data_IF_603004387400
#
_entry.id   IF_603004387400
#
_cell.length_a   1.000
_cell.length_b   1.000
_cell.length_c   1.000
_cell.angle_alpha   90.00
_cell.angle_beta   90.00
_cell.angle_gamma   90.00
#
_symmetry.space_group_name_H-M   'P 1'
#
loop_
_entity.id
_entity.type
_entity.pdbx_description
1 polymer ?
#
# COMPACT_ATOMS: atom_id res chain seq x y z
N UNK A 1 46.08 -4.99 -38.10
CA UNK A 1 47.21 -4.63 -37.34
C UNK A 1 46.06 -3.01 -36.83
N UNK A 2 46.57 -2.83 -35.59
CA UNK A 2 45.72 -2.08 -34.84
C UNK A 2 46.48 -2.32 -33.19
N UNK A 3 46.68 -0.13 -33.30
CA UNK A 3 47.96 -0.36 -32.54
C UNK A 3 47.36 -0.31 -30.86
N UNK A 4 47.80 -0.83 -30.22
CA UNK A 4 47.80 -0.81 -28.68
C UNK A 4 48.81 0.16 -27.85
N UNK A 5 48.24 1.40 -28.27
CA UNK A 5 49.45 2.38 -27.07
C UNK A 5 49.14 2.19 -25.94
N UNK A 6 50.49 1.83 -24.93
CA UNK A 6 51.06 1.13 -23.48
C UNK A 6 51.80 2.53 -23.66
N UNK A 7 50.99 3.47 -22.80
CA UNK A 7 52.26 4.31 -21.57
C UNK A 7 52.23 3.56 -20.55
N UNK A 8 53.93 3.25 -20.31
CA UNK A 8 54.08 2.59 -19.33
C UNK A 8 54.35 3.82 -17.95
N UNK A 9 53.93 3.74 -17.07
CA UNK A 9 54.08 4.49 -15.49
C UNK A 9 53.40 2.97 -14.67
N UNK A 10 54.35 2.99 -13.87
CA UNK A 10 54.18 1.55 -12.76
C UNK A 10 53.29 2.38 -11.54
N UNK A 11 52.06 1.35 -12.13
CA UNK A 11 50.84 1.27 -10.76
C UNK A 11 50.16 0.31 -11.23
N UNK A 12 49.38 0.18 -10.28
CA UNK A 12 48.69 -0.85 -10.27
C UNK A 12 47.40 -0.69 -11.43
N UNK A 13 47.24 -1.89 -12.21
CA UNK A 13 46.42 -1.87 -13.11
C UNK A 13 44.82 -2.01 -12.27
N UNK A 14 44.03 -0.93 -12.11
CA UNK A 14 43.07 -0.74 -11.50
C UNK A 14 41.75 -1.07 -13.32
N UNK A 15 41.49 -2.54 -13.55
CA UNK A 15 40.92 -3.23 -13.94
C UNK A 15 39.43 -2.72 -14.02
N UNK A 16 38.88 -1.69 -14.38
CA UNK A 16 37.28 -1.40 -14.12
C UNK A 16 36.15 -2.50 -14.70
N UNK A 17 35.21 -3.28 -14.36
CA UNK A 17 34.86 -4.60 -14.72
C UNK A 17 34.01 -4.07 -16.33
N UNK A 18 34.25 -5.18 -17.20
CA UNK A 18 33.75 -5.06 -18.42
C UNK A 18 32.18 -5.19 -18.37
N UNK A 19 31.43 -5.59 -17.13
CA UNK A 19 30.43 -5.26 -17.16
C UNK A 19 29.65 -4.47 -16.44
N UNK A 20 28.63 -4.03 -17.41
CA UNK A 20 28.19 -2.48 -17.32
C UNK A 20 27.54 -1.86 -15.76
N UNK A 21 26.78 -3.60 -15.31
CA UNK A 21 25.91 -3.98 -13.90
C UNK A 21 27.03 -3.95 -12.80
N UNK A 22 28.11 -4.14 -13.15
CA UNK A 22 29.30 -4.25 -12.16
C UNK A 22 30.59 -3.15 -11.96
N UNK A 23 30.38 -2.59 -13.21
CA UNK A 23 30.92 -1.36 -13.17
C UNK A 23 30.02 0.11 -12.69
N UNK A 24 28.57 0.11 -12.61
CA UNK A 24 27.63 1.21 -12.15
C UNK A 24 27.84 0.68 -10.51
N UNK A 25 27.75 -0.62 -10.10
CA UNK A 25 28.03 -1.11 -8.47
C UNK A 25 29.64 -0.23 -8.04
N UNK A 26 30.19 -0.41 -8.63
CA UNK A 26 31.48 0.05 -8.27
C UNK A 26 32.02 1.31 -8.53
N UNK A 27 31.46 2.11 -9.44
CA UNK A 27 30.91 3.61 -9.49
C UNK A 27 30.48 4.07 -8.19
N UNK A 28 28.95 3.74 -8.39
CA UNK A 28 28.43 3.73 -6.73
C UNK A 28 28.88 3.76 -5.38
N UNK A 29 29.80 2.44 -5.22
CA UNK A 29 30.26 2.32 -4.00
C UNK A 29 31.35 3.29 -3.70
N UNK A 30 32.03 3.96 -4.98
CA UNK A 30 33.58 4.30 -4.99
C UNK A 30 33.16 5.92 -4.30
N UNK A 31 31.86 6.20 -5.29
CA UNK A 31 31.14 7.30 -4.68
C UNK A 31 30.66 7.94 -4.25
N UNK A 32 29.97 7.05 -2.96
CA UNK A 32 29.46 6.61 -1.71
C UNK A 32 30.53 6.42 -0.53
N UNK A 33 31.99 5.76 -1.16
CA UNK A 33 32.99 5.69 -0.29
C UNK A 33 33.65 7.40 0.15
N UNK A 34 33.49 7.99 -0.98
CA UNK A 34 34.57 9.39 -1.00
C UNK A 34 33.30 10.40 -0.78
N UNK A 35 32.21 10.38 -0.60
CA UNK A 35 31.35 11.17 -0.04
C UNK A 35 30.94 12.26 -1.22
N UNK A 36 30.98 11.70 -2.98
CA UNK A 36 30.48 12.53 -4.01
C UNK A 36 29.42 12.55 -4.31
N UNK A 37 28.63 11.71 -3.96
CA UNK A 37 27.22 11.74 -4.08
C UNK A 37 26.42 11.92 -2.30
N UNK A 38 25.60 12.99 -2.11
CA UNK A 38 24.91 13.10 -0.83
C UNK A 38 24.25 11.77 -1.19
N UNK A 39 24.02 10.74 -0.06
CA UNK A 39 23.42 9.80 0.34
C UNK A 39 21.98 10.20 0.29
N UNK A 40 20.77 9.49 -0.28
CA UNK A 40 19.43 10.09 -0.27
C UNK A 40 18.76 10.60 0.78
N UNK A 41 18.91 11.66 1.94
CA UNK A 41 18.23 12.12 2.63
C UNK A 41 16.93 11.39 2.50
N UNK A 42 16.19 9.89 3.63
CA UNK A 42 15.13 9.83 3.39
C UNK A 42 14.42 10.99 4.21
N UNK A 43 14.12 11.04 2.89
CA UNK A 43 13.00 12.95 3.62
C UNK A 43 11.89 12.22 4.81
N UNK A 44 11.71 12.54 5.91
CA UNK A 44 10.87 11.63 7.12
C UNK A 44 10.07 13.05 6.70
N UNK A 45 9.03 12.79 6.36
CA UNK A 45 7.93 13.28 5.94
C UNK A 45 7.12 12.96 7.73
N UNK A 46 6.22 13.72 8.08
CA UNK A 46 6.15 13.86 9.33
C UNK A 46 5.35 12.61 9.87
N UNK A 47 5.84 11.69 9.91
CA UNK A 47 4.67 10.31 9.29
C UNK A 47 3.39 10.48 10.58
N UNK A 48 2.12 10.70 9.45
CA UNK A 48 1.07 9.70 10.29
C UNK A 48 1.00 8.81 11.30
N UNK A 49 0.35 9.18 12.34
CA UNK A 49 0.41 7.63 13.52
C UNK A 49 0.09 6.60 12.99
N UNK A 50 0.27 5.60 12.90
CA UNK A 50 -0.49 4.50 12.73
C UNK A 50 -1.96 4.33 13.12
N UNK A 51 -2.45 4.91 14.17
CA UNK A 51 -4.26 5.68 14.75
C UNK A 51 -4.80 6.67 13.94
N UNK A 52 -3.86 7.51 13.52
CA UNK A 52 -4.32 8.36 12.73
C UNK A 52 -5.03 8.25 11.25
N UNK A 53 -3.73 7.08 11.14
CA UNK A 53 -4.44 6.30 9.28
C UNK A 53 -5.76 5.28 9.69
N UNK A 54 -5.77 4.22 10.55
CA UNK A 54 -7.14 3.73 11.29
C UNK A 54 -8.04 4.33 10.98
N UNK A 55 -7.95 5.74 11.32
CA UNK A 55 -9.29 6.03 11.78
C UNK A 55 -9.29 6.92 10.86
N UNK A 56 -8.36 7.49 9.71
CA UNK A 56 -9.04 8.35 8.33
C UNK A 56 -9.42 6.94 7.55
N UNK A 57 -9.19 5.74 7.48
CA UNK A 57 -9.37 4.87 6.77
C UNK A 57 -10.94 4.39 7.28
N UNK A 58 -11.10 4.13 8.76
CA UNK A 58 -12.31 3.90 9.07
C UNK A 58 -13.26 5.09 8.91
N UNK A 59 -13.07 6.38 8.86
CA UNK A 59 -14.07 7.38 8.71
C UNK A 59 -14.46 7.59 7.28
N UNK A 60 -13.52 7.23 6.56
CA UNK A 60 -13.73 6.75 4.48
C UNK A 60 -14.74 6.04 4.44
N UNK A 61 -14.74 4.58 4.85
CA UNK A 61 -15.63 3.67 4.68
C UNK A 61 -16.91 3.39 5.61
N UNK A 62 -17.20 4.63 6.71
CA UNK A 62 -18.71 4.96 6.82
C UNK A 62 -19.21 5.95 6.31
N UNK A 63 -18.59 6.68 5.03
CA UNK A 63 -19.44 7.41 4.41
C UNK A 63 -20.48 7.16 3.47
N UNK A 64 -21.53 7.92 4.09
CA UNK A 64 -22.84 7.12 2.45
C UNK A 64 -22.85 6.95 1.38
N UNK A 65 -21.72 7.81 0.63
CA UNK A 65 -21.01 7.52 -1.02
C UNK A 65 -20.44 6.91 -0.97
N UNK A 66 -19.33 5.85 -0.06
CA UNK A 66 -18.66 5.30 -0.15
C UNK A 66 -19.37 3.50 0.18
N UNK A 67 -19.94 3.55 1.28
CA UNK A 67 -21.18 2.19 1.33
C UNK A 67 -22.09 2.74 2.17
N UNK A 68 -23.08 1.98 1.79
CA UNK A 68 -24.23 2.31 1.73
C UNK A 68 -24.47 0.62 3.39
N UNK A 69 -25.35 1.21 4.12
CA UNK A 69 -26.19 0.73 5.33
C UNK A 69 -27.11 -0.16 4.65
N UNK A 70 -27.33 -2.06 4.90
CA UNK A 70 -28.36 -2.72 4.43
C UNK A 70 -29.01 -2.41 5.80
N UNK A 71 -30.94 -1.98 4.87
CA UNK A 71 -32.02 -2.07 6.24
C UNK A 71 -32.27 -3.73 6.39
N UNK A 72 -31.80 -4.80 5.81
CA UNK A 72 -32.42 -5.88 6.49
C UNK A 72 -31.39 -6.16 8.05
N UNK A 73 -32.57 -7.20 8.76
CA UNK A 73 -32.18 -7.32 9.91
C UNK A 73 -31.37 -8.80 9.57
N UNK A 74 -31.33 -9.52 8.97
CA UNK A 74 -30.71 -10.72 8.59
C UNK A 74 -28.90 -9.97 7.87
N UNK A 75 -29.11 -8.60 7.38
CA UNK A 75 -27.88 -7.93 7.43
C UNK A 75 -27.15 -7.67 8.55
N UNK A 76 -27.15 -8.38 9.80
CA UNK A 76 -25.96 -7.69 11.35
C UNK A 76 -25.07 -9.02 11.26
N UNK A 77 -23.64 -8.04 12.04
CA UNK A 77 -22.74 -8.88 12.38
C UNK A 77 -22.20 -8.82 13.36
N UNK A 78 -22.12 -9.71 14.34
CA UNK A 78 -21.50 -9.48 15.60
C UNK A 78 -19.95 -9.38 15.66
N UNK A 79 -19.19 -8.21 16.06
CA UNK A 79 -18.18 -7.98 16.31
C UNK A 79 -17.66 -8.32 17.99
N UNK A 80 -16.45 -8.58 18.37
CA UNK A 80 -15.95 -8.64 19.36
C UNK A 80 -14.87 -7.98 19.50
N UNK A 81 -15.08 -6.95 20.32
CA UNK A 81 -13.98 -5.77 20.66
C UNK A 81 -13.07 -6.37 21.39
N UNK A 82 -11.84 -5.60 21.68
CA UNK A 82 -10.46 -5.59 22.39
C UNK A 82 -11.55 -6.01 23.98
N UNK A 83 -12.17 -5.72 24.76
CA UNK A 83 -12.62 -5.43 25.98
C UNK A 83 -13.44 -6.56 26.39
N UNK A 84 -13.66 -7.52 24.82
CA UNK A 84 -14.62 -9.19 25.29
C UNK A 84 -15.76 -8.71 24.95
N UNK A 85 -16.08 -7.58 25.09
CA UNK A 85 -17.44 -7.00 24.52
C UNK A 85 -17.94 -7.49 23.32
N UNK A 86 -19.69 -7.60 22.93
CA UNK A 86 -19.43 -8.15 21.79
C UNK A 86 -21.02 -6.87 21.09
N UNK A 87 -20.65 -6.38 20.04
CA UNK A 87 -21.26 -4.98 19.46
C UNK A 87 -21.94 -5.44 18.50
N UNK A 88 -23.52 -5.39 18.45
CA UNK A 88 -24.28 -5.91 17.03
C UNK A 88 -23.81 -4.52 15.81
N UNK A 89 -23.30 -4.58 14.68
CA UNK A 89 -23.42 -4.01 13.47
C UNK A 89 -24.43 -4.16 12.43
N UNK A 90 -25.13 -3.28 11.80
CA UNK A 90 -25.42 -3.35 10.65
C UNK A 90 -24.54 -2.70 9.18
N UNK A 91 -24.23 -4.47 8.70
CA UNK A 91 -23.60 -4.58 7.38
C UNK A 91 -23.62 -3.30 6.31
N UNK A 92 -22.69 -2.86 6.35
CA UNK A 92 -22.68 -2.11 5.18
C UNK A 92 -21.89 -2.39 3.44
N UNK A 93 -22.76 -2.06 2.36
CA UNK A 93 -22.33 -2.65 1.55
C UNK A 93 -21.26 -1.51 0.61
N UNK A 94 -19.96 -1.92 0.45
CA UNK A 94 -19.47 -1.32 -0.67
C UNK A 94 -19.61 -1.02 -1.55
N UNK A 95 -19.93 0.78 -2.10
CA UNK A 95 -19.86 1.11 -3.40
C UNK A 95 -19.39 0.47 -4.76
N UNK A 96 -18.30 0.69 -4.46
CA UNK A 96 -17.34 1.02 -5.29
C UNK A 96 -16.12 -0.42 -5.14
N UNK A 97 -15.27 -0.70 -5.93
CA UNK A 97 -14.25 -2.01 -6.09
C UNK A 97 -13.47 -1.75 -4.69
N UNK A 98 -12.66 -2.70 -4.27
CA UNK A 98 -11.66 -2.21 -3.54
C UNK A 98 -10.43 -1.64 -3.77
N UNK A 99 -10.10 -1.66 -5.60
CA UNK A 99 -8.86 -0.69 -5.72
C UNK A 99 -9.22 0.71 -6.15
N UNK A 100 -10.73 0.77 -7.03
CA UNK A 100 -11.30 1.93 -6.67
C UNK A 100 -11.28 2.94 -5.49
N UNK A 101 -11.81 1.97 -4.50
CA UNK A 101 -11.89 2.67 -2.93
C UNK A 101 -10.77 3.53 -2.33
N UNK A 102 -9.36 2.44 -2.81
CA UNK A 102 -7.38 2.90 -2.68
C UNK A 102 -7.51 3.94 -3.46
N UNK A 103 -8.09 4.03 -4.47
CA UNK A 103 -7.39 5.53 -5.31
C UNK A 103 -8.17 6.74 -4.90
N UNK A 104 -9.38 6.34 -4.76
CA UNK A 104 -10.30 7.52 -4.05
C UNK A 104 -9.92 8.17 -2.78
N UNK A 105 -9.30 6.67 -2.08
CA UNK A 105 -9.01 7.41 -0.48
C UNK A 105 -7.33 8.34 -0.51
N UNK A 106 -6.76 7.70 -1.75
CA UNK A 106 -5.14 8.57 -1.84
C UNK A 106 -5.52 9.70 -2.47
N UNK A 107 -6.47 10.03 -3.19
CA UNK A 107 -7.02 11.13 -3.95
C UNK A 107 -7.48 12.08 -2.92
N UNK A 108 -7.90 11.89 -1.78
CA UNK A 108 -8.86 12.83 -0.81
C UNK A 108 -7.74 13.14 0.32
N UNK A 109 -6.92 12.11 0.26
CA UNK A 109 -5.92 12.12 1.38
C UNK A 109 -4.47 11.86 0.87
N UNK A 110 -4.30 12.95 -0.10
CA UNK A 110 -2.75 13.90 -0.09
C UNK A 110 -1.85 13.58 0.94
N UNK A 111 -0.97 12.61 1.13
CA UNK A 111 -0.13 12.67 2.07
C UNK A 111 -0.10 11.49 2.93
N UNK A 112 -1.02 10.61 3.07
CA UNK A 112 -1.24 9.77 3.52
C UNK A 112 -0.50 8.75 2.91
N UNK A 113 0.75 7.69 3.31
CA UNK A 113 1.28 6.48 2.47
C UNK A 113 0.54 5.34 3.06
N UNK A 114 0.05 4.21 2.79
CA UNK A 114 -0.54 3.73 2.83
C UNK A 114 -0.77 2.79 1.52
N UNK A 115 -0.57 1.26 1.90
CA UNK A 115 -0.66 0.08 0.60
C UNK A 115 -1.94 -0.08 0.21
N UNK A 116 -2.42 -0.66 -0.54
CA UNK A 116 -4.02 -1.34 -0.71
C UNK A 116 -4.18 -2.21 -0.28
N UNK A 117 -3.15 -3.25 0.06
CA UNK A 117 -3.51 -4.60 1.35
C UNK A 117 -3.85 -4.16 2.54
N UNK A 118 -2.97 -2.83 3.02
CA UNK A 118 -3.13 -2.10 4.35
C UNK A 118 -4.50 -1.74 4.37
N UNK A 119 -5.23 -1.11 3.10
CA UNK A 119 -6.65 -0.44 3.28
C UNK A 119 -7.85 -1.14 3.31
N UNK A 120 -7.07 -2.78 2.78
CA UNK A 120 -8.02 -3.38 2.80
C UNK A 120 -8.39 -4.22 4.23
N UNK A 121 -7.18 -4.66 5.14
CA UNK A 121 -6.90 -5.02 6.14
C UNK A 121 -7.63 -4.39 7.41
N UNK A 122 -7.57 -2.41 7.17
CA UNK A 122 -8.16 -1.92 8.20
C UNK A 122 -9.21 -1.67 7.95
N UNK A 123 -9.87 -2.15 7.03
CA UNK A 123 -11.22 -1.91 6.83
C UNK A 123 -12.37 -2.57 7.39
N UNK A 124 -13.63 -1.59 8.07
CA UNK A 124 -14.46 -2.34 9.22
C UNK A 124 -15.05 -3.15 8.72
N UNK A 125 -15.11 -4.41 9.68
CA UNK A 125 -15.51 -6.07 9.22
C UNK A 125 -16.90 -5.69 8.92
N UNK A 126 -17.60 -4.82 9.71
CA UNK A 126 -19.14 -4.93 9.00
C UNK A 126 -19.29 -3.89 7.55
N UNK A 127 -17.96 -3.72 7.23
CA UNK A 127 -18.26 -3.36 5.57
C UNK A 127 -18.21 -4.16 4.37
N UNK A 128 -18.90 -4.83 3.69
CA UNK A 128 -18.87 -5.85 2.85
C UNK A 128 -18.56 -5.35 1.38
N UNK A 129 -17.66 -5.57 0.60
CA UNK A 129 -17.61 -6.08 -0.93
C UNK A 129 -19.01 -6.52 -1.54
N UNK A 130 -19.38 -5.93 -2.23
CA UNK A 130 -20.74 -5.91 -3.29
C UNK A 130 -20.74 -7.58 -4.16
N UNK A 131 -19.53 -8.20 -4.16
CA UNK A 131 -18.93 -9.40 -4.76
C UNK A 131 -19.50 -10.43 -3.62
N UNK A 132 -18.89 -10.28 -2.34
CA UNK A 132 -19.13 -10.97 -1.21
C UNK A 132 -20.45 -11.53 -1.14
N UNK A 133 -21.68 -10.53 -1.66
CA UNK A 133 -23.00 -11.00 -1.31
C UNK A 133 -23.66 -11.79 -2.48
N UNK A 134 -23.03 -11.45 -3.57
CA UNK A 134 -23.69 -12.75 -4.60
C UNK A 134 -23.59 -13.99 -4.48
N UNK A 135 -22.98 -14.84 -3.66
CA UNK A 135 -23.23 -16.04 -3.40
C UNK A 135 -24.19 -16.54 -2.67
N UNK A 136 -24.87 -15.70 -2.50
CA UNK A 136 -26.33 -15.85 -1.74
C UNK A 136 -27.57 -16.08 -1.95
N UNK A 137 -27.98 -15.65 -3.62
CA UNK A 137 -28.89 -15.25 -4.29
C UNK A 137 -29.05 -16.79 -5.50
N UNK A 138 -29.46 -18.18 -4.56
CA UNK A 138 -29.88 -19.30 -5.12
C UNK A 138 -30.90 -19.50 -4.03
N UNK A 139 -32.04 -19.33 -4.74
CA UNK A 139 -33.28 -20.62 -3.64
C UNK A 139 -34.16 -19.73 -3.06
N UNK A 140 -34.56 -18.41 -3.96
CA UNK A 140 -36.59 -17.97 -3.65
C UNK A 140 -36.79 -17.42 -4.87
N UNK A 141 -36.89 -18.02 -5.39
CA UNK A 141 -37.92 -17.96 -6.50
C UNK A 141 -38.82 -19.60 -6.71
N UNK A 142 -39.57 -19.84 -5.85
CA UNK A 142 -40.43 -20.38 -6.01
C UNK A 142 -41.50 -20.93 -4.81
N UNK A 143 -42.44 -19.84 -4.86
CA UNK A 143 -44.07 -19.69 -4.50
C UNK A 143 -45.07 -18.90 -4.66
#
# INVERSE_FOLDING_TARGET
ISSSASIGVGGLLFTVPKCDKKKKDVIQHLAQKYNLVPKPVQQHTCANTFDQIKNAVHKFYLRDDVSYQLPDKRGTIVVKNDDNTKITYHKRILLNNLRESFELFIEENKGIIISRSSITDLRPPFVVPKAALAHRISNTESN
#
